data_IF_474948730689
#
_entry.id   IF_474948730689
#
_cell.length_a   1.000
_cell.length_b   1.000
_cell.length_c   1.000
_cell.angle_alpha   90.00
_cell.angle_beta   90.00
_cell.angle_gamma   90.00
#
_symmetry.space_group_name_H-M   'P 1'
#
loop_
_entity.id
_entity.type
_entity.pdbx_description
1 polymer ?
#
# COMPACT_ATOMS: atom_id res chain seq x y z
N UNK A 1 -3.84 -9.28 -10.00
CA UNK A 1 -1.92 -9.22 -10.87
C UNK A 1 -1.16 -10.32 -10.02
N UNK A 2 -1.14 -9.35 -8.63
CA UNK A 2 0.13 -10.56 -7.61
C UNK A 2 0.70 -11.72 -8.10
N UNK A 3 -0.25 -13.02 -7.64
CA UNK A 3 -0.18 -14.25 -8.06
C UNK A 3 0.53 -14.46 -9.20
N UNK A 4 0.17 -13.69 -10.34
CA UNK A 4 0.66 -14.13 -11.59
C UNK A 4 2.08 -14.00 -12.00
N UNK A 5 2.45 -12.71 -11.04
CA UNK A 5 3.87 -12.48 -11.58
C UNK A 5 4.72 -13.34 -10.32
N UNK A 6 4.30 -13.59 -9.20
CA UNK A 6 5.44 -14.45 -8.71
C UNK A 6 5.18 -16.00 -9.33
N UNK A 7 4.21 -16.68 -9.47
CA UNK A 7 4.37 -17.84 -10.85
C UNK A 7 5.40 -17.33 -11.75
N UNK A 8 5.17 -16.09 -12.66
CA UNK A 8 6.31 -15.91 -13.69
C UNK A 8 7.90 -16.14 -13.06
N UNK A 9 8.16 -15.12 -11.67
CA UNK A 9 9.06 -15.07 -10.74
C UNK A 9 9.69 -16.70 -10.68
N UNK A 10 8.76 -17.37 -10.11
CA UNK A 10 9.22 -18.72 -9.62
C UNK A 10 9.93 -19.45 -11.01
N UNK A 11 8.85 -19.54 -12.02
CA UNK A 11 9.74 -20.13 -13.48
C UNK A 11 10.61 -19.56 -14.03
N UNK A 12 11.33 -18.52 -13.72
CA UNK A 12 12.36 -18.19 -14.18
C UNK A 12 13.45 -18.10 -13.59
N UNK A 13 13.18 -18.36 -12.57
CA UNK A 13 14.30 -18.57 -11.07
C UNK A 13 14.58 -20.14 -11.37
N UNK A 14 13.74 -21.21 -11.68
CA UNK A 14 14.16 -21.87 -12.16
C UNK A 14 14.73 -22.39 -13.84
N UNK A 15 14.97 -21.04 -14.04
CA UNK A 15 15.49 -21.37 -15.38
C UNK A 15 14.35 -21.92 -16.68
N UNK A 16 13.36 -22.06 -16.27
CA UNK A 16 12.34 -22.44 -17.70
C UNK A 16 11.89 -21.51 -18.45
N UNK A 17 11.51 -21.94 -20.00
CA UNK A 17 10.76 -21.08 -20.80
C UNK A 17 9.19 -21.58 -20.46
N UNK A 18 8.24 -20.64 -21.09
CA UNK A 18 6.78 -20.91 -20.58
C UNK A 18 6.55 -22.18 -21.48
N UNK A 19 7.28 -23.00 -22.65
CA UNK A 19 7.34 -23.81 -23.12
C UNK A 19 6.90 -25.49 -22.30
N UNK A 20 8.21 -25.26 -21.85
CA UNK A 20 8.90 -26.06 -20.85
C UNK A 20 7.79 -26.30 -19.65
N UNK A 21 7.60 -25.29 -18.88
CA UNK A 21 7.02 -25.19 -17.37
C UNK A 21 5.39 -25.74 -18.22
N UNK A 22 4.98 -25.75 -19.47
CA UNK A 22 3.82 -26.29 -19.77
C UNK A 22 3.61 -27.43 -20.29
N UNK A 23 4.84 -27.87 -20.94
CA UNK A 23 5.21 -29.29 -20.83
C UNK A 23 4.86 -30.21 -19.69
N UNK A 24 5.98 -29.68 -18.89
CA UNK A 24 6.01 -30.19 -17.11
C UNK A 24 4.50 -30.03 -16.37
N UNK A 25 3.33 -29.19 -16.84
CA UNK A 25 1.84 -28.80 -16.37
C UNK A 25 0.96 -30.32 -17.68
N UNK A 26 1.43 -30.43 -18.65
CA UNK A 26 0.53 -30.98 -19.31
C UNK A 26 -0.59 -30.26 -20.31
N UNK A 27 -0.16 -28.72 -20.19
CA UNK A 27 -1.27 -27.94 -21.07
C UNK A 27 -0.52 -27.22 -22.50
N UNK A 28 -0.86 -26.20 -22.90
CA UNK A 28 -0.33 -25.64 -23.54
C UNK A 28 0.40 -24.48 -23.12
N UNK A 29 1.49 -23.88 -24.11
CA UNK A 29 2.24 -22.77 -23.52
C UNK A 29 1.52 -21.38 -23.64
N UNK A 30 0.08 -21.51 -23.99
CA UNK A 30 -0.53 -20.05 -24.12
C UNK A 30 -1.54 -20.46 -22.62
N UNK A 31 -1.61 -21.49 -22.21
CA UNK A 31 -2.09 -21.24 -20.96
C UNK A 31 -1.23 -20.91 -19.34
N UNK A 32 -0.21 -21.23 -19.88
CA UNK A 32 1.14 -20.65 -18.65
C UNK A 32 1.12 -18.98 -19.40
N UNK A 33 1.22 -18.48 -20.05
CA UNK A 33 1.07 -17.32 -20.25
C UNK A 33 -0.51 -16.89 -19.92
N UNK A 34 -1.05 -17.14 -19.83
CA UNK A 34 -2.28 -16.70 -19.70
C UNK A 34 -2.78 -16.40 -18.38
N UNK A 35 -1.67 -17.15 -17.06
CA UNK A 35 -1.89 -17.51 -15.67
C UNK A 35 -0.94 -16.77 -15.35
N UNK A 36 0.14 -16.53 -16.19
CA UNK A 36 1.36 -15.43 -15.72
C UNK A 36 1.08 -13.95 -16.37
N UNK A 37 -0.09 -13.92 -17.10
CA UNK A 37 -1.08 -12.54 -17.21
C UNK A 37 -1.87 -12.38 -16.85
N UNK A 38 -2.40 -12.95 -15.19
CA UNK A 38 -3.53 -12.83 -14.85
C UNK A 38 -4.88 -12.74 -15.68
N UNK A 39 -5.31 -13.18 -16.77
CA UNK A 39 -5.56 -13.69 -17.88
C UNK A 39 -6.94 -15.12 -17.77
N UNK A 40 -6.47 -16.23 -17.03
CA UNK A 40 -6.77 -17.03 -16.25
C UNK A 40 -6.15 -17.60 -14.66
N UNK A 41 -7.53 -18.39 -14.48
CA UNK A 41 -7.27 -18.48 -12.54
C UNK A 41 -6.56 -19.66 -12.76
N UNK A 42 -5.43 -20.00 -11.65
CA UNK A 42 -4.82 -21.22 -11.39
C UNK A 42 -5.82 -22.00 -10.17
N UNK A 43 -5.99 -23.24 -10.24
CA UNK A 43 -6.38 -24.07 -9.19
C UNK A 43 -5.15 -24.69 -7.88
N UNK A 44 -5.28 -24.67 -7.21
CA UNK A 44 -4.52 -25.08 -5.88
C UNK A 44 -3.33 -26.24 -6.28
N UNK A 45 -4.60 -27.27 -7.22
CA UNK A 45 -3.69 -28.37 -7.46
C UNK A 45 -2.88 -28.41 -8.61
N UNK A 46 -2.94 -27.66 -9.56
CA UNK A 46 -2.30 -26.83 -10.37
C UNK A 46 -1.44 -25.92 -10.28
N UNK A 47 -1.58 -24.96 -9.02
CA UNK A 47 -0.65 -24.11 -8.63
C UNK A 47 0.85 -24.69 -7.51
N UNK A 48 0.38 -25.81 -6.83
CA UNK A 48 1.11 -26.88 -5.96
C UNK A 48 2.37 -27.54 -7.44
N UNK A 49 1.46 -28.13 -8.12
CA UNK A 49 2.22 -28.78 -9.34
C UNK A 49 3.49 -28.03 -9.66
N UNK A 50 3.22 -26.65 -10.04
CA UNK A 50 3.85 -25.66 -10.66
C UNK A 50 5.10 -25.10 -9.83
N UNK A 51 4.57 -25.05 -8.54
CA UNK A 51 5.29 -24.67 -7.26
C UNK A 51 6.49 -25.58 -7.06
N UNK A 52 5.84 -27.13 -6.91
CA UNK A 52 6.89 -28.15 -7.33
C UNK A 52 8.11 -28.60 -8.45
N UNK A 53 7.19 -28.32 -9.91
CA UNK A 53 8.32 -27.96 -10.99
C UNK A 53 9.55 -27.29 -10.94
N UNK A 54 8.88 -26.09 -10.34
CA UNK A 54 9.88 -24.82 -9.68
C UNK A 54 10.61 -24.73 -8.78
N UNK A 55 10.81 -25.87 -8.30
CA UNK A 55 11.75 -26.40 -6.70
C UNK A 55 11.09 -25.09 -5.57
N UNK A 56 10.22 -24.32 -5.75
CA UNK A 56 9.99 -23.92 -4.83
C UNK A 56 9.71 -24.67 -3.51
N UNK A 57 10.83 -25.17 -2.40
CA UNK A 57 10.70 -25.37 -1.38
C UNK A 57 9.97 -25.41 -0.02
N UNK A 58 9.84 -23.65 -0.28
CA UNK A 58 9.07 -22.60 0.46
C UNK A 58 7.53 -22.40 0.57
N UNK A 59 7.03 -23.94 1.63
CA UNK A 59 5.65 -24.40 1.94
C UNK A 59 4.55 -23.02 2.20
N UNK A 60 5.22 -22.28 3.20
CA UNK A 60 4.77 -21.01 3.67
C UNK A 60 4.11 -19.76 2.45
N UNK A 61 5.40 -20.20 1.49
CA UNK A 61 5.33 -18.97 0.54
C UNK A 61 4.04 -19.65 -0.60
N UNK A 62 4.77 -20.91 -0.59
CA UNK A 62 3.30 -21.29 -1.45
C UNK A 62 1.72 -21.54 -1.44
N UNK A 63 1.64 -21.99 0.29
CA UNK A 63 0.37 -21.81 0.92
C UNK A 63 -0.30 -20.43 0.51
N UNK A 64 0.28 -19.35 0.88
CA UNK A 64 0.08 -18.11 0.88
C UNK A 64 -0.61 -17.98 -0.42
N UNK A 65 0.46 -18.29 -1.71
CA UNK A 65 0.00 -18.30 -3.36
C UNK A 65 -1.64 -18.91 -3.51
N UNK A 66 -1.47 -20.16 -2.59
CA UNK A 66 -2.49 -21.03 -2.76
C UNK A 66 -4.22 -20.05 -2.22
N UNK A 67 -3.62 -19.35 -1.12
CA UNK A 67 -4.74 -18.65 -0.59
C UNK A 67 -5.07 -17.62 -1.46
N UNK A 68 -4.12 -16.71 -2.23
CA UNK A 68 -4.74 -15.80 -3.14
C UNK A 68 -5.38 -16.71 -4.22
N UNK A 69 -4.96 -17.90 -4.66
CA UNK A 69 -5.54 -18.37 -5.84
C UNK A 69 -7.05 -18.87 -5.91
N UNK A 70 -7.51 -19.05 -4.96
CA UNK A 70 -8.49 -19.87 -4.04
C UNK A 70 -9.71 -18.82 -3.57
N UNK A 71 -9.02 -17.57 -3.21
CA UNK A 71 -9.63 -16.38 -2.47
C UNK A 71 -11.07 -15.80 -3.83
N UNK A 72 -11.87 -15.95 -3.58
CA UNK A 72 -13.20 -15.41 -4.18
C UNK A 72 -13.81 -14.19 -3.84
N UNK A 73 -13.02 -13.74 -2.55
CA UNK A 73 -14.10 -12.76 -2.09
C UNK A 73 -13.92 -11.37 -3.18
N UNK A 74 -14.88 -11.04 -3.59
CA UNK A 74 -15.24 -9.94 -4.12
C UNK A 74 -15.06 -8.80 -3.30
N UNK A 75 -14.20 -7.68 -2.88
CA UNK A 75 -14.00 -6.79 -2.04
C UNK A 75 -14.76 -5.39 -2.35
N UNK A 76 -15.12 -4.42 -1.51
CA UNK A 76 -15.85 -3.46 -1.99
C UNK A 76 -15.05 -2.30 -2.83
N UNK A 77 -13.99 -2.15 -3.24
CA UNK A 77 -13.37 -2.13 -4.29
C UNK A 77 -14.01 -2.43 -5.59
N UNK A 78 -14.67 -3.21 -6.25
CA UNK A 78 -14.58 -3.70 -7.51
C UNK A 78 -16.00 -2.76 -7.70
N UNK A 79 -16.83 -2.44 -7.14
CA UNK A 79 -17.55 -1.07 -7.18
C UNK A 79 -17.59 -0.21 -8.10
N UNK A 80 -15.62 0.32 -7.91
CA UNK A 80 -15.14 1.68 -8.59
C UNK A 80 -14.55 0.14 -9.70
N UNK A 81 -14.80 -0.25 -10.90
CA UNK A 81 -14.25 -0.95 -11.92
C UNK A 81 -14.85 -0.36 -12.59
N UNK A 82 -13.47 -0.17 -14.02
CA UNK A 82 -14.14 0.95 -14.73
C UNK A 82 -14.61 2.35 -14.55
N UNK A 83 -14.65 2.48 -13.18
CA UNK A 83 -15.17 3.93 -12.75
C UNK A 83 -13.92 4.83 -12.29
N UNK A 84 -12.65 3.92 -11.55
CA UNK A 84 -11.76 4.58 -11.00
C UNK A 84 -10.49 3.50 -11.79
N UNK A 85 -9.39 4.37 -12.29
CA UNK A 85 -7.87 3.90 -12.42
C UNK A 85 -7.68 2.55 -11.75
N UNK A 86 -7.18 1.47 -12.44
CA UNK A 86 -6.94 0.28 -11.97
C UNK A 86 -5.90 0.38 -10.77
N UNK A 87 -5.49 1.91 -10.77
CA UNK A 87 -4.02 1.93 -9.78
C UNK A 87 -5.23 2.27 -8.14
N UNK A 88 -6.31 2.26 -7.98
CA UNK A 88 -6.74 3.01 -6.94
C UNK A 88 -7.54 1.23 -6.46
N UNK A 89 -8.14 0.19 -7.31
CA UNK A 89 -8.71 -0.95 -6.84
C UNK A 89 -7.23 -1.60 -6.28
N UNK A 90 -6.19 -2.05 -6.98
CA UNK A 90 -4.70 -2.87 -6.63
C UNK A 90 -4.93 -2.35 -5.47
N UNK A 91 -4.75 -0.82 -4.75
CA UNK A 91 -4.64 -0.39 -3.38
C UNK A 91 -5.03 -0.77 -2.92
N UNK A 92 -6.76 -0.72 -3.08
CA UNK A 92 -7.56 -1.22 -2.17
C UNK A 92 -7.35 -2.30 -1.32
N UNK A 93 -7.21 -3.03 -2.66
CA UNK A 93 -7.65 -4.56 -2.87
C UNK A 93 -5.81 -5.04 -1.75
N UNK A 94 -5.15 -4.30 -2.16
CA UNK A 94 -3.72 -4.59 -1.08
C UNK A 94 -3.53 -4.10 0.00
N UNK A 95 -4.91 -3.36 0.71
CA UNK A 95 -4.99 -3.25 2.02
C UNK A 95 -5.47 -4.02 2.49
N UNK A 96 -6.78 -4.12 2.06
CA UNK A 96 -7.73 -5.35 2.58
C UNK A 96 -6.79 -6.96 2.68
N UNK A 97 -5.72 -7.04 1.84
CA UNK A 97 -5.06 -8.72 2.62
C UNK A 97 -3.85 -7.87 3.10
N UNK A 98 -3.47 -6.97 3.59
CA UNK A 98 -2.70 -6.39 4.09
C UNK A 98 -2.45 -7.32 5.93
N UNK A 99 -1.77 -7.37 6.30
CA UNK A 99 -1.27 -8.34 7.41
C UNK A 99 -1.09 -7.07 8.77
N UNK A 100 0.10 -5.73 8.08
CA UNK A 100 0.21 -4.62 8.66
C UNK A 100 0.26 -3.68 7.26
N UNK A 101 0.49 -2.38 7.95
CA UNK A 101 0.64 -1.07 7.27
C UNK A 101 1.87 -0.31 8.39
N UNK A 102 2.79 -0.05 7.21
CA UNK A 102 4.15 1.28 7.65
C UNK A 102 3.96 2.22 6.34
N UNK A 103 4.07 3.65 7.10
CA UNK A 103 4.08 4.67 6.59
C UNK A 103 4.64 5.47 6.82
N UNK A 104 5.65 6.12 5.60
CA UNK A 104 6.36 7.58 6.29
C UNK A 104 6.10 8.58 5.02
N UNK A 105 4.95 9.90 5.53
CA UNK A 105 4.74 10.70 4.77
C UNK A 105 5.42 12.11 5.19
N UNK A 106 6.03 12.90 4.10
CA UNK A 106 6.47 14.53 3.81
C UNK A 106 5.80 15.51 3.57
N UNK A 107 4.99 15.58 3.06
CA UNK A 107 4.27 16.36 2.75
C UNK A 107 2.57 16.53 2.26
N UNK A 108 2.11 15.47 2.52
CA UNK A 108 0.59 15.47 2.61
C UNK A 108 0.56 14.33 3.90
N UNK A 109 -0.50 14.60 4.86
CA UNK A 109 -1.24 13.22 5.64
C UNK A 109 -1.63 12.54 4.61
N UNK A 110 -1.19 10.83 4.97
CA UNK A 110 -1.43 9.91 4.68
C UNK A 110 -3.23 9.59 4.30
N UNK A 111 -3.06 8.75 3.14
CA UNK A 111 -4.43 8.91 2.80
C UNK A 111 -5.45 8.44 3.69
N UNK A 112 -4.91 7.32 4.81
CA UNK A 112 -5.56 6.77 5.56
C UNK A 112 -5.77 7.50 6.67
N UNK A 113 -5.99 8.56 6.78
CA UNK A 113 -6.03 9.32 7.78
C UNK A 113 -6.61 10.94 7.75
N UNK A 114 -7.00 10.61 6.47
CA UNK A 114 -7.27 12.39 5.74
C UNK A 114 -9.21 12.44 5.92
N UNK A 115 -9.29 13.76 6.29
CA UNK A 115 -10.77 13.67 6.57
C UNK A 115 -11.34 13.60 5.21
N UNK A 116 -12.48 13.97 4.50
CA UNK A 116 -13.28 14.06 3.54
C UNK A 116 -12.77 15.52 2.74
N UNK A 117 -12.75 16.48 3.64
CA UNK A 117 -12.54 17.94 2.91
C UNK A 117 -10.79 17.97 2.80
N UNK A 118 -9.89 17.42 3.57
CA UNK A 118 -9.02 17.50 2.98
C UNK A 118 -8.23 16.67 1.92
N UNK A 119 -9.04 15.55 1.94
CA UNK A 119 -8.94 14.38 0.70
C UNK A 119 -9.40 15.20 -1.20
N UNK A 120 -10.61 15.77 -0.58
CA UNK A 120 -11.30 16.82 -1.71
C UNK A 120 -10.03 17.92 -2.17
N UNK A 121 -9.52 18.61 -1.30
CA UNK A 121 -8.63 19.54 -1.49
C UNK A 121 -7.57 18.72 -2.01
N UNK A 122 -7.29 17.73 -1.77
CA UNK A 122 -5.48 17.02 -2.60
C UNK A 122 -6.56 16.97 -3.47
N UNK A 123 -7.61 15.70 -3.50
CA UNK A 123 -7.69 15.85 -5.13
C UNK A 123 -8.33 17.03 -6.33
N UNK A 124 -8.67 17.70 -5.99
CA UNK A 124 -8.71 19.13 -6.53
C UNK A 124 -7.76 19.73 -7.32
N UNK A 125 -6.69 19.46 -6.42
CA UNK A 125 -5.32 20.47 -7.38
C UNK A 125 -4.32 19.35 -7.91
N UNK A 126 -5.56 18.63 -8.72
CA UNK A 126 -4.89 17.66 -9.48
C UNK A 126 -4.37 17.86 -10.77
N UNK A 127 -3.57 17.79 -11.74
CA UNK A 127 -3.48 18.17 -13.19
C UNK A 127 -3.30 16.86 -13.86
N UNK A 128 -4.19 16.76 -15.09
CA UNK A 128 -5.22 17.60 -15.36
C UNK A 128 -6.40 17.37 -14.31
N UNK A 129 -7.60 18.66 -14.34
CA UNK A 129 -8.47 18.91 -13.26
C UNK A 129 -9.44 18.12 -13.71
N UNK A 130 -9.80 17.26 -12.67
CA UNK A 130 -11.17 16.46 -12.25
C UNK A 130 -12.46 17.19 -12.45
N UNK A 131 -13.35 16.43 -13.20
CA UNK A 131 -14.53 16.24 -13.14
C UNK A 131 -15.25 16.03 -11.36
N UNK A 132 -16.72 17.18 -11.45
CA UNK A 132 -17.24 16.96 -10.37
C UNK A 132 -17.50 15.72 -9.32
N UNK A 133 -17.96 14.68 -10.87
CA UNK A 133 -18.10 13.26 -10.33
C UNK A 133 -17.18 12.48 -9.90
N UNK A 134 -16.20 12.76 -10.63
CA UNK A 134 -14.77 12.16 -10.88
C UNK A 134 -13.82 12.57 -9.84
N UNK A 135 -14.38 13.98 -8.86
CA UNK A 135 -14.03 14.07 -7.64
C UNK A 135 -14.40 13.55 -6.75
N UNK A 136 -15.86 13.16 -6.55
CA UNK A 136 -16.84 12.57 -5.38
C UNK A 136 -16.55 11.29 -5.56
N UNK A 137 -16.24 10.49 -6.46
CA UNK A 137 -15.70 9.25 -7.09
C UNK A 137 -14.49 8.76 -6.36
N UNK A 138 -13.80 9.49 -6.10
CA UNK A 138 -12.50 9.12 -5.40
C UNK A 138 -12.40 9.84 -4.07
N UNK A 139 -13.35 10.92 -3.49
CA UNK A 139 -13.26 11.45 -2.61
C UNK A 139 -14.09 9.71 -1.66
N UNK A 140 -15.38 9.45 -2.19
CA UNK A 140 -15.77 8.45 -2.04
C UNK A 140 -15.01 7.34 -1.34
N UNK A 141 -14.45 6.73 -2.70
CA UNK A 141 -13.47 5.55 -2.45
C UNK A 141 -12.13 5.86 -1.61
N UNK A 142 -11.55 6.99 -1.17
CA UNK A 142 -10.51 6.97 -0.30
C UNK A 142 -10.99 7.11 1.37
N UNK A 143 -12.67 7.32 1.26
CA UNK A 143 -13.17 8.01 2.60
C UNK A 143 -13.44 5.84 3.02
N UNK A 144 -14.07 5.34 1.91
CA UNK A 144 -13.91 3.67 2.15
C UNK A 144 -13.02 2.65 2.68
N UNK A 145 -11.77 3.62 2.13
CA UNK A 145 -10.56 2.51 2.30
C UNK A 145 -10.41 3.05 3.97
N UNK A 146 -10.48 4.00 4.45
CA UNK A 146 -9.89 3.97 5.87
C UNK A 146 -10.32 3.02 7.15
N UNK A 147 -10.91 1.92 6.81
CA UNK A 147 -11.45 1.13 7.66
C UNK A 147 -9.97 0.32 7.90
N UNK A 148 -9.16 0.74 8.45
CA UNK A 148 -8.08 0.16 9.15
C UNK A 148 -8.08 -0.73 10.47
N UNK A 149 -7.94 -2.21 9.87
CA UNK A 149 -8.21 -3.50 10.52
C UNK A 149 -6.85 -4.17 11.19
N UNK A 150 -5.73 -3.64 10.56
CA UNK A 150 -4.72 -3.91 11.23
C UNK A 150 -3.47 -3.21 11.34
N UNK A 151 -2.52 -3.50 12.26
CA UNK A 151 -1.38 -2.70 12.93
C UNK A 151 -1.63 -1.24 11.73
N UNK A 152 -0.65 -0.23 11.86
CA UNK A 152 -0.90 0.81 10.97
C UNK A 152 0.20 1.73 12.01
N UNK A 153 1.31 1.59 11.79
CA UNK A 153 2.51 2.41 11.86
C UNK A 153 2.71 3.34 11.11
N UNK A 154 2.85 5.06 11.25
CA UNK A 154 2.99 5.97 10.47
C UNK A 154 4.06 6.98 11.26
N UNK A 155 4.70 7.27 10.38
CA UNK A 155 5.56 8.75 10.47
C UNK A 155 5.52 9.95 9.55
N UNK A 156 5.23 11.03 10.27
CA UNK A 156 4.48 11.98 9.61
C UNK A 156 5.51 13.29 9.66
N UNK A 157 6.06 13.48 8.68
CA UNK A 157 6.77 14.72 8.98
C UNK A 157 6.04 16.38 9.21
N UNK A 158 6.65 17.37 9.91
CA UNK A 158 6.07 18.09 10.47
C UNK A 158 5.54 19.28 8.95
N UNK A 159 6.04 18.98 7.93
CA UNK A 159 5.44 19.51 7.04
C UNK A 159 4.07 19.04 6.59
N UNK A 160 3.85 17.87 6.28
CA UNK A 160 2.61 17.61 6.00
C UNK A 160 1.23 17.86 7.04
N UNK A 161 1.73 18.14 8.39
CA UNK A 161 0.86 18.77 9.22
C UNK A 161 0.85 20.03 9.07
N UNK A 162 1.86 20.89 8.74
CA UNK A 162 1.62 22.12 8.61
C UNK A 162 1.11 23.18 7.27
N UNK A 163 1.21 22.31 6.49
CA UNK A 163 0.95 22.44 4.61
C UNK A 163 -0.77 22.71 4.80
N UNK A 164 -1.25 23.58 4.87
CA UNK A 164 -2.49 24.08 4.23
C UNK A 164 -3.25 23.65 2.79
N UNK A 165 -3.58 22.52 2.66
CA UNK A 165 -4.18 21.94 1.30
C UNK A 165 -4.97 22.56 1.35
N UNK A 166 -5.88 23.78 1.85
CA UNK A 166 -7.50 24.13 1.61
C UNK A 166 -6.83 25.05 2.96
N UNK A 167 -7.85 25.37 3.94
CA UNK A 167 -7.96 26.70 4.32
C UNK A 167 -7.61 26.28 6.09
N UNK A 168 -7.68 26.82 7.27
CA UNK A 168 -7.31 27.20 8.19
C UNK A 168 -8.56 25.98 8.51
N UNK A 169 -9.49 25.84 8.61
CA UNK A 169 -10.61 25.28 9.33
C UNK A 169 -10.68 23.67 8.94
N UNK A 170 -10.21 23.39 7.49
CA UNK A 170 -9.79 21.81 7.25
C UNK A 170 -8.49 21.68 7.96
N UNK A 171 -7.34 22.47 7.88
CA UNK A 171 -6.11 22.23 8.77
C UNK A 171 -6.28 21.62 10.51
N UNK A 172 -7.23 22.30 10.99
CA UNK A 172 -7.52 22.18 12.13
C UNK A 172 -8.12 20.72 12.37
N UNK A 173 -9.33 20.68 11.50
CA UNK A 173 -10.20 19.23 11.58
C UNK A 173 -9.15 18.27 11.12
N UNK A 174 -8.83 18.53 10.28
CA UNK A 174 -7.58 17.38 9.75
C UNK A 174 -6.32 16.60 11.04
N UNK A 175 -5.89 17.87 12.16
CA UNK A 175 -5.11 17.60 13.09
C UNK A 175 -5.76 17.03 14.10
N UNK A 176 -7.32 17.81 14.45
CA UNK A 176 -8.11 16.83 15.41
C UNK A 176 -8.48 15.28 15.26
N UNK A 177 -8.70 15.16 13.46
CA UNK A 177 -8.57 13.59 13.24
C UNK A 177 -7.52 12.90 13.36
N UNK A 178 -6.51 12.64 13.01
CA UNK A 178 -5.26 12.18 13.40
C UNK A 178 -4.73 12.20 14.61
N UNK A 179 -5.08 13.11 16.00
CA UNK A 179 -5.09 13.24 17.19
C UNK A 179 -6.16 11.87 17.75
N UNK A 180 -7.96 12.26 17.18
CA UNK A 180 -8.64 10.76 17.64
C UNK A 180 -8.25 9.70 16.80
N UNK A 181 -7.24 9.39 15.64
CA UNK A 181 -7.09 7.74 15.27
C UNK A 181 -5.75 7.72 16.42
N UNK A 182 -4.77 8.28 16.38
CA UNK A 182 -3.91 8.20 17.13
C UNK A 182 -4.16 7.30 18.85
N UNK A 183 -5.67 7.12 19.39
CA UNK A 183 -5.91 7.04 20.08
C UNK A 183 -6.44 5.28 20.05
N UNK A 184 -6.64 4.62 18.75
CA UNK A 184 -6.93 3.12 18.09
C UNK A 184 -5.75 2.55 18.67
N UNK A 185 -6.01 1.51 19.31
CA UNK A 185 -4.68 0.57 19.74
C UNK A 185 -4.10 -0.42 18.52
N UNK A 186 -4.37 0.07 17.63
CA UNK A 186 -4.18 -0.74 16.29
C UNK A 186 -3.25 0.39 15.41
N UNK A 187 -3.32 1.96 15.53
CA UNK A 187 -2.58 3.21 14.81
C UNK A 187 -2.06 3.35 15.77
N UNK A 188 -0.58 3.70 15.08
CA UNK A 188 0.60 4.53 16.23
C UNK A 188 0.96 5.88 14.87
N UNK A 189 0.68 6.72 15.60
CA UNK A 189 1.19 8.01 14.88
C UNK A 189 2.70 8.36 15.73
N UNK A 190 3.79 8.88 14.64
CA UNK A 190 5.03 9.81 14.94
C UNK A 190 5.22 10.68 14.12
N UNK A 191 5.85 11.70 14.69
CA UNK A 191 6.34 12.54 14.16
C UNK A 191 7.88 12.87 13.95
N UNK A 192 8.45 13.54 13.05
CA UNK A 192 8.88 14.32 12.66
C UNK A 192 9.23 15.12 12.40
N UNK A 193 9.67 16.35 13.69
CA UNK A 193 9.93 17.56 13.82
C UNK A 193 11.22 18.26 12.62
N UNK A 194 10.98 19.24 12.10
CA UNK A 194 11.74 20.45 11.40
C UNK A 194 13.08 20.54 12.13
N UNK A 195 13.49 20.40 13.31
CA UNK A 195 14.20 20.90 14.61
C UNK A 195 14.81 19.65 14.53
N UNK A 196 15.01 18.62 13.94
CA UNK A 196 15.49 17.16 14.17
C UNK A 196 16.77 17.22 13.31
N UNK A 197 18.32 17.09 14.10
CA UNK A 197 19.24 16.52 13.36
C UNK A 197 19.34 15.35 12.72
N UNK A 198 19.97 15.80 11.39
CA UNK A 198 20.44 14.47 10.66
C UNK A 198 19.05 13.81 10.07
N UNK A 199 18.07 14.33 9.81
CA UNK A 199 16.86 13.70 8.76
C UNK A 199 17.16 13.74 7.30
N UNK A 200 18.41 12.72 7.33
CA UNK A 200 18.37 12.81 5.79
C UNK A 200 18.08 11.58 5.26
N UNK A 201 17.15 10.54 5.93
CA UNK A 201 17.01 9.44 5.54
C UNK A 201 15.82 9.02 4.92
N UNK A 202 14.52 10.27 4.80
CA UNK A 202 13.57 10.30 4.19
C UNK A 202 13.14 11.09 3.60
N UNK A 203 14.01 11.19 2.07
CA UNK A 203 13.66 11.76 1.06
C UNK A 203 12.54 11.96 0.44
N UNK A 204 11.59 10.88 0.38
CA UNK A 204 10.39 10.56 0.00
C UNK A 204 9.34 9.84 0.96
N UNK A 205 8.05 10.13 0.51
CA UNK A 205 7.32 9.61 1.24
C UNK A 205 6.75 8.16 0.31
N UNK A 206 6.97 7.21 1.14
CA UNK A 206 6.44 5.57 0.67
C UNK A 206 5.77 5.02 2.32
N UNK A 207 4.69 4.03 1.33
CA UNK A 207 3.96 2.97 2.08
C UNK A 207 4.30 1.44 2.19
N UNK A 208 4.77 0.92 2.84
CA UNK A 208 4.71 -0.68 3.00
C UNK A 208 3.93 -1.27 3.82
N UNK A 209 3.73 -2.08 2.79
CA UNK A 209 1.98 -3.16 2.91
C UNK A 209 2.98 -4.27 3.26
N UNK A 210 2.78 -5.16 4.32
CA UNK A 210 3.11 -6.76 4.72
C UNK A 210 1.93 -7.62 4.15
N UNK A 211 2.47 -8.23 3.36
CA UNK A 211 1.81 -9.81 3.11
C UNK A 211 2.01 -10.77 3.95
N UNK A 212 0.84 -11.87 3.82
CA UNK A 212 0.95 -12.98 4.53
C UNK A 212 2.52 -13.36 5.13
N UNK A 213 3.47 -13.22 4.06
CA UNK A 213 4.50 -13.64 4.14
C UNK A 213 5.76 -12.87 3.28
N UNK A 214 6.84 -12.30 4.01
CA UNK A 214 7.53 -11.32 3.72
C UNK A 214 7.75 -11.05 2.49
N UNK A 215 7.59 -12.71 1.50
CA UNK A 215 7.87 -12.41 0.18
C UNK A 215 7.28 -11.98 -0.59
N UNK A 216 5.59 -11.54 0.10
CA UNK A 216 4.42 -10.86 -0.61
C UNK A 216 4.36 -9.59 -0.37
N UNK A 217 5.44 -8.69 0.47
CA UNK A 217 5.36 -7.41 0.80
C UNK A 217 5.37 -6.45 -0.09
N UNK A 218 4.75 -5.18 -0.46
CA UNK A 218 4.74 -4.55 -1.45
C UNK A 218 4.96 -2.88 -0.51
N UNK A 219 5.67 -2.23 -1.64
CA UNK A 219 5.81 -1.23 -1.03
C UNK A 219 5.28 -0.31 -2.34
N UNK A 220 4.24 1.05 -1.98
CA UNK A 220 3.57 1.80 -2.72
C UNK A 220 4.36 2.94 -2.60
N UNK A 221 4.61 3.92 -3.68
CA UNK A 221 5.03 5.25 -3.69
C UNK A 221 4.04 6.07 -4.64
N UNK A 222 3.79 6.72 -4.23
CA UNK A 222 3.56 8.11 -4.99
C UNK A 222 4.09 8.28 -6.32
N UNK A 223 3.09 8.62 -7.56
CA UNK A 223 4.05 8.99 -8.46
C UNK A 223 3.25 9.45 -9.37
N UNK A 224 3.80 10.70 -10.96
CA UNK A 224 3.22 11.73 -11.06
C UNK A 224 1.61 11.09 -12.23
N UNK A 225 2.08 9.85 -12.26
CA UNK A 225 0.80 9.03 -13.12
C UNK A 225 0.55 8.13 -12.07
N UNK A 226 0.24 8.30 -10.79
CA UNK A 226 -0.54 7.22 -10.25
C UNK A 226 0.02 6.65 -9.05
N UNK A 227 0.34 5.40 -8.80
CA UNK A 227 0.74 4.61 -7.85
C UNK A 227 1.89 3.45 -8.47
N UNK A 228 3.01 3.45 -8.24
CA UNK A 228 3.91 2.57 -8.05
C UNK A 228 4.27 1.47 -7.09
N UNK A 229 3.72 0.36 -7.95
CA UNK A 229 4.02 -1.06 -6.36
C UNK A 229 5.64 -1.70 -6.81
N UNK A 230 6.01 -1.59 -5.68
CA UNK A 230 7.93 -2.46 -5.92
C UNK A 230 7.66 -3.51 -4.80
N UNK A 231 8.15 -4.74 -5.34
CA UNK A 231 7.70 -6.01 -4.76
C UNK A 231 9.39 -6.72 -5.33
N UNK A 232 10.29 -6.26 -5.68
CA UNK A 232 11.50 -6.52 -5.28
C UNK A 232 12.04 -6.91 -4.21
N UNK A 233 12.40 -8.34 -3.69
CA UNK A 233 12.89 -8.36 -2.44
C UNK A 233 14.32 -7.95 -1.99
N UNK A 234 14.81 -7.19 -2.91
CA UNK A 234 16.36 -6.73 -2.47
C UNK A 234 15.72 -5.63 -2.27
N UNK A 235 14.92 -4.69 -3.01
CA UNK A 235 14.25 -3.26 -2.88
C UNK A 235 13.35 -3.51 -1.75
N UNK A 236 12.88 -4.30 -1.52
CA UNK A 236 11.71 -4.15 0.70
C UNK A 236 12.57 -4.30 1.36
N UNK A 237 13.83 -5.16 1.31
CA UNK A 237 15.12 -4.74 2.39
C UNK A 237 15.44 -3.61 3.09
N UNK A 238 15.98 -2.41 1.82
CA UNK A 238 15.91 -1.14 1.85
C UNK A 238 14.95 -0.73 2.20
N UNK A 239 14.02 -0.71 2.02
CA UNK A 239 12.86 0.35 2.47
C UNK A 239 12.74 -0.54 3.66
N UNK A 240 12.63 -1.39 4.62
CA UNK A 240 12.04 -1.64 5.91
C UNK A 240 13.50 -1.69 6.93
N UNK A 241 14.61 -1.13 6.16
CA UNK A 241 15.37 -0.54 6.86
C UNK A 241 15.73 0.98 6.98
N UNK A 242 15.07 1.81 6.10
CA UNK A 242 14.36 3.00 5.62
C UNK A 242 13.55 3.16 6.66
N UNK A 243 12.73 2.26 6.88
CA UNK A 243 11.24 2.94 7.69
C UNK A 243 12.06 2.75 9.26
N UNK A 244 12.63 1.65 9.45
CA UNK A 244 13.46 1.71 11.00
C UNK A 244 14.11 3.26 11.51
N UNK A 245 15.00 3.27 10.09
CA UNK A 245 15.46 4.75 11.01
C UNK A 245 14.94 5.54 10.97
N UNK A 246 14.00 6.07 9.89
CA UNK A 246 12.52 7.26 10.19
C UNK A 246 12.28 7.06 11.50
N UNK A 247 11.39 5.50 11.75
CA UNK A 247 10.79 5.60 13.11
C UNK A 247 11.50 5.79 14.20
N UNK A 248 13.34 5.28 14.33
CA UNK A 248 13.75 5.51 15.32
C UNK A 248 14.41 7.40 15.69
N UNK A 249 14.36 7.90 14.54
CA UNK A 249 14.50 8.94 14.55
C UNK A 249 13.37 10.23 14.77
N UNK A 250 12.31 9.84 15.12
CA UNK A 250 11.09 10.20 15.13
C UNK A 250 11.05 10.57 16.59
N UNK A 251 9.92 11.38 17.08
CA UNK A 251 9.39 11.36 18.30
C UNK A 251 8.53 10.32 18.64
N UNK A 252 8.41 9.80 19.79
CA UNK A 252 7.94 9.22 20.13
C UNK A 252 6.22 9.21 20.22
N UNK A 253 5.29 8.12 20.86
CA UNK A 253 3.92 8.41 20.42
C UNK A 253 3.27 9.69 21.40
N UNK A 254 3.80 9.29 22.25
CA UNK A 254 3.27 10.30 23.17
C UNK A 254 3.54 11.60 22.95
N UNK A 255 4.74 11.64 22.97
CA UNK A 255 5.71 13.11 22.46
C UNK A 255 5.08 13.88 21.08
N UNK A 256 4.61 12.94 20.15
CA UNK A 256 4.09 13.33 18.78
C UNK A 256 2.34 13.47 18.75
N UNK A 257 1.79 12.84 19.69
CA UNK A 257 0.58 13.67 20.26
C UNK A 257 0.61 14.87 20.98
N UNK A 258 1.15 15.28 22.17
CA UNK A 258 1.59 16.37 21.94
C UNK A 258 1.87 17.42 20.75
N UNK A 259 2.56 17.27 20.21
CA UNK A 259 3.23 18.06 19.26
C UNK A 259 1.96 18.54 18.02
N UNK A 260 1.34 17.42 18.05
CA UNK A 260 -0.04 17.63 16.91
C UNK A 260 -1.38 18.61 17.78
N UNK A 261 -1.40 17.93 19.06
CA UNK A 261 -2.23 19.20 19.47
C UNK A 261 -1.77 20.46 19.66
N UNK A 262 -0.55 20.93 19.95
CA UNK A 262 0.23 22.20 20.46
C UNK A 262 -0.09 22.63 18.59
N UNK A 263 0.04 22.23 17.67
CA UNK A 263 -0.09 22.52 16.15
C UNK A 263 -1.57 23.19 16.00
N UNK A 264 -2.36 22.56 16.79
CA UNK A 264 -3.81 22.71 16.43
C UNK A 264 -4.65 23.70 17.46
N UNK A 265 -3.81 24.05 18.56
CA UNK A 265 -4.11 25.21 19.25
C UNK A 265 -3.56 26.68 18.43
N UNK A 266 -2.47 26.33 17.62
CA UNK A 266 -2.07 27.33 16.85
C UNK A 266 -2.80 27.53 15.50
N UNK A 267 -3.56 26.74 15.21
CA UNK A 267 -4.40 27.06 14.14
C UNK A 267 -5.86 27.60 14.86
#
# INVERSE_FOLDING_TARGET
MRLATELRRLREAAGLTSREAAGLLGVSPAQITHIESALAGVSEKRLRRLASHYACEDQEFVDALVAMATDRTRGWWEEYRGLLPTSFLDLAELDHHATFLREVAILYVPGLLQTEEYARAVFSARVPELTGDELELRVRHRTQRQQITVPYEVVIHEAALRIRVSDRSTSKTQLAKILELSGEDNITVRVIPFDLDGFATAASSMRYVGGPVAKLDTVVRDVPHGSAFIDAHAQLSVFRTRFRKVEAASLDPEQSRDFIDRLAKEL
#
